data_IF_347598286914
#
_entry.id   IF_347598286914
#
_cell.length_a   1.000
_cell.length_b   1.000
_cell.length_c   1.000
_cell.angle_alpha   90.00
_cell.angle_beta   90.00
_cell.angle_gamma   90.00
#
_symmetry.space_group_name_H-M   'P 1'
#
loop_
_entity.id
_entity.type
_entity.pdbx_description
1 polymer ?
#
# COMPACT_ATOMS: atom_id res chain seq x y z
N UNK A 1 -6.76 2.13 6.89
CA UNK A 1 -5.05 2.41 7.33
C UNK A 1 -4.84 2.78 5.88
N UNK A 2 -5.11 1.79 4.79
CA UNK A 2 -4.57 1.53 3.55
C UNK A 2 -4.91 3.61 2.92
N UNK A 3 -6.20 3.99 3.45
CA UNK A 3 -6.62 5.32 2.85
C UNK A 3 -5.72 6.66 3.62
N UNK A 4 -5.69 6.17 4.44
CA UNK A 4 -4.83 7.16 5.98
C UNK A 4 -3.58 7.15 5.60
N UNK A 5 -2.89 5.94 5.08
CA UNK A 5 -1.35 5.97 4.74
C UNK A 5 -1.56 6.29 2.87
N UNK A 6 -2.74 6.06 2.32
CA UNK A 6 -2.69 7.25 1.15
C UNK A 6 -2.48 8.64 1.08
N UNK A 7 -3.80 9.37 1.90
CA UNK A 7 -3.67 10.40 2.25
C UNK A 7 -1.96 10.70 3.13
N UNK A 8 -1.21 10.64 3.87
CA UNK A 8 0.07 10.69 4.37
C UNK A 8 0.89 11.20 3.00
N UNK A 9 0.81 9.90 2.10
CA UNK A 9 1.77 10.40 0.72
C UNK A 9 1.07 11.15 0.01
N UNK A 10 0.52 11.70 -0.22
CA UNK A 10 -0.19 13.02 -0.74
C UNK A 10 0.02 13.77 -0.10
N UNK A 11 -0.33 13.89 1.21
CA UNK A 11 0.48 15.26 1.74
C UNK A 11 2.19 15.67 1.55
N UNK A 12 2.92 14.51 1.79
CA UNK A 12 4.55 14.34 1.49
C UNK A 12 4.73 14.71 0.22
N UNK A 13 3.83 14.29 -1.08
CA UNK A 13 3.91 14.94 -2.76
C UNK A 13 3.52 16.51 -2.75
N UNK A 14 2.53 17.48 -1.69
CA UNK A 14 2.30 18.60 -1.59
C UNK A 14 3.61 19.06 -0.97
N UNK A 15 4.39 18.46 -0.41
CA UNK A 15 5.39 19.29 0.99
C UNK A 15 6.72 19.36 -0.50
N UNK A 16 6.91 18.20 -1.31
CA UNK A 16 7.93 18.23 -2.24
C UNK A 16 7.24 19.15 -3.37
N UNK A 17 6.24 19.62 -3.77
CA UNK A 17 5.88 20.03 -5.14
C UNK A 17 5.62 21.98 -4.26
N UNK A 18 5.90 22.15 -3.05
CA UNK A 18 6.03 23.40 -2.88
C UNK A 18 7.24 24.02 -2.79
N UNK A 19 7.94 22.55 -3.09
CA UNK A 19 9.64 23.18 -2.89
C UNK A 19 10.49 23.57 -4.56
N UNK A 20 9.05 23.57 -5.85
CA UNK A 20 9.38 23.49 -7.03
C UNK A 20 9.75 22.02 -7.35
N UNK A 21 9.56 20.89 -6.97
CA UNK A 21 10.17 19.73 -7.37
C UNK A 21 9.09 19.06 -7.85
N UNK A 22 8.13 19.44 -8.87
CA UNK A 22 6.81 18.73 -9.29
C UNK A 22 6.82 17.31 -9.91
N UNK A 23 7.63 17.30 -10.40
CA UNK A 23 8.47 15.94 -10.70
C UNK A 23 8.20 14.89 -9.80
N UNK A 24 8.95 14.98 -8.97
CA UNK A 24 8.95 13.83 -7.87
C UNK A 24 8.01 14.41 -6.58
N UNK A 25 6.89 15.02 -6.68
CA UNK A 25 5.48 15.01 -5.86
C UNK A 25 4.70 14.26 -7.35
N UNK A 26 4.71 14.73 -8.40
CA UNK A 26 3.81 13.68 -9.19
C UNK A 26 3.88 12.34 -8.89
N UNK A 27 4.97 11.30 -8.91
CA UNK A 27 5.49 10.04 -8.72
C UNK A 27 4.68 9.73 -7.46
N UNK A 28 4.71 10.94 -6.11
CA UNK A 28 4.08 10.60 -4.72
C UNK A 28 2.31 10.35 -5.16
N UNK A 29 2.20 11.58 -5.62
CA UNK A 29 0.24 11.42 -6.14
C UNK A 29 0.00 10.27 -6.93
N UNK A 30 0.73 9.75 -8.02
CA UNK A 30 0.48 8.41 -8.41
C UNK A 30 0.02 7.42 -8.37
N UNK A 31 1.38 7.04 -6.55
CA UNK A 31 1.19 5.75 -5.91
C UNK A 31 0.17 6.22 -4.70
N UNK A 32 -0.22 7.52 -4.48
CA UNK A 32 -0.69 7.23 -2.70
C UNK A 32 -2.15 6.77 -2.76
N UNK A 33 -2.86 6.89 -3.45
CA UNK A 33 -4.05 6.03 -3.25
C UNK A 33 -4.02 4.15 -3.78
N UNK A 34 -2.86 3.80 -4.46
CA UNK A 34 -2.32 2.31 -4.78
C UNK A 34 -3.14 1.28 -4.08
N UNK A 35 -3.06 1.40 -2.81
CA UNK A 35 -3.05 0.06 -1.86
C UNK A 35 -4.81 0.17 -1.72
N UNK A 36 -5.29 1.14 -1.82
CA UNK A 36 -6.70 1.15 -1.33
C UNK A 36 -7.79 0.92 -2.90
N UNK A 37 -7.18 1.49 -3.98
CA UNK A 37 -7.31 1.46 -5.25
C UNK A 37 -7.55 -0.34 -5.75
N UNK A 38 -6.54 -0.83 -5.61
CA UNK A 38 -6.11 -2.15 -5.84
C UNK A 38 -7.15 -3.02 -4.68
N UNK A 39 -7.32 -3.03 -3.37
CA UNK A 39 -8.59 -3.11 -2.76
C UNK A 39 -9.83 -2.92 -2.80
N UNK A 40 -10.13 -2.24 -3.52
CA UNK A 40 -11.92 -1.73 -4.21
C UNK A 40 -11.71 -2.10 -5.33
N UNK A 41 -10.84 -2.51 -6.21
CA UNK A 41 -10.77 -3.80 -7.22
C UNK A 41 -11.33 -4.65 -6.97
N UNK A 42 -10.23 -5.29 -6.51
CA UNK A 42 -10.41 -6.28 -5.84
C UNK A 42 -11.29 -7.10 -5.21
N UNK A 43 -12.18 -5.60 -4.42
CA UNK A 43 -13.43 -6.61 -3.05
C UNK A 43 -14.63 -6.78 -4.32
N UNK A 44 -14.08 -6.29 -5.78
CA UNK A 44 -15.63 -6.80 -6.93
C UNK A 44 -15.36 -8.48 -7.56
N UNK A 45 -14.35 -8.77 -7.40
CA UNK A 45 -14.16 -10.51 -7.44
C UNK A 45 -15.41 -11.30 -6.70
N UNK A 46 -15.76 -12.04 -8.09
CA UNK A 46 -16.86 -12.98 -7.76
C UNK A 46 -16.46 -14.08 -6.75
N UNK A 47 -15.17 -14.35 -6.40
CA UNK A 47 -14.20 -15.46 -5.73
C UNK A 47 -13.60 -14.74 -4.90
N UNK A 48 -13.18 -15.50 -3.43
CA UNK A 48 -12.53 -15.05 -2.46
C UNK A 48 -10.84 -15.49 -2.50
N UNK A 49 -10.88 -16.60 -3.61
CA UNK A 49 -8.90 -16.91 -4.40
C UNK A 49 -8.70 -16.11 -5.19
N UNK A 50 -9.87 -15.23 -6.29
CA UNK A 50 -9.60 -14.10 -7.12
C UNK A 50 -9.30 -12.79 -6.19
N UNK A 51 -10.27 -12.61 -5.30
CA UNK A 51 -10.08 -11.52 -4.26
C UNK A 51 -8.68 -11.23 -3.59
N UNK A 52 -8.20 -12.63 -3.15
CA UNK A 52 -6.54 -12.84 -2.73
C UNK A 52 -5.55 -12.32 -3.69
N UNK A 53 -5.59 -12.61 -5.08
CA UNK A 53 -4.53 -11.72 -6.02
C UNK A 53 -4.22 -10.61 -5.54
N UNK A 54 -5.78 -9.80 -5.89
CA UNK A 54 -5.75 -8.00 -5.42
C UNK A 54 -5.26 -7.96 -3.80
N UNK A 55 -5.33 -8.93 -3.40
CA UNK A 55 -4.40 -8.31 -1.86
C UNK A 55 -3.49 -8.30 -1.86
N UNK A 56 -2.63 -9.50 -3.01
CA UNK A 56 -0.96 -9.89 -3.15
C UNK A 56 -0.64 -8.32 -3.42
N UNK A 57 -1.18 -7.98 -4.68
CA UNK A 57 -0.93 -6.55 -5.40
C UNK A 57 -0.65 -5.90 -4.24
N UNK A 58 -2.16 -5.30 -3.75
CA UNK A 58 -2.13 -4.16 -2.46
C UNK A 58 -0.84 -4.26 -2.14
N UNK A 59 -0.45 -5.43 -1.51
CA UNK A 59 1.06 -5.72 -0.49
C UNK A 59 1.83 -5.26 -1.27
N UNK A 60 2.20 -5.97 -2.90
CA UNK A 60 3.56 -5.39 -3.27
C UNK A 60 3.78 -3.96 -3.48
N UNK A 61 2.13 -3.23 -3.62
CA UNK A 61 2.21 -1.62 -3.43
C UNK A 61 2.85 -1.22 -2.62
N UNK A 62 2.78 -1.77 -1.21
CA UNK A 62 3.00 -1.56 0.34
C UNK A 62 4.57 -1.37 0.46
N UNK A 63 5.48 -2.42 -0.59
CA UNK A 63 6.63 -2.34 -0.59
C UNK A 63 7.09 -1.30 -1.52
N UNK A 64 6.70 -1.08 -2.88
CA UNK A 64 7.13 -0.30 -3.77
C UNK A 64 6.82 1.12 -2.91
N UNK A 65 5.88 1.59 -2.48
CA UNK A 65 5.73 2.89 -1.66
C UNK A 65 6.63 3.39 -0.84
N UNK A 66 6.74 1.93 0.00
CA UNK A 66 7.88 2.63 0.99
C UNK A 66 9.48 2.62 0.69
N UNK A 67 9.70 2.13 -0.80
CA UNK A 67 10.90 1.60 -1.26
C UNK A 67 11.17 3.59 -2.03
N UNK A 68 10.07 4.24 -2.26
CA UNK A 68 9.69 5.23 -2.90
C UNK A 68 9.88 6.38 -1.62
N UNK A 69 9.65 6.42 -0.65
CA UNK A 69 9.49 7.29 0.49
C UNK A 69 11.15 7.03 1.01
N UNK A 70 11.92 5.52 1.37
CA UNK A 70 13.46 5.99 1.50
C UNK A 70 13.94 6.22 0.53
N UNK A 71 14.05 6.06 -0.95
CA UNK A 71 14.70 6.98 -1.48
C UNK A 71 14.33 8.34 -1.33
N UNK A 72 13.31 8.94 -1.52
CA UNK A 72 13.26 10.41 -1.27
C UNK A 72 13.54 10.88 0.16
N UNK A 73 13.50 10.07 1.17
CA UNK A 73 14.15 10.90 2.20
C UNK A 73 15.83 10.81 2.07
N UNK A 74 16.14 9.65 1.55
CA UNK A 74 18.08 9.63 1.39
C UNK A 74 18.19 11.15 0.10
N UNK A 75 17.14 11.74 -0.31
CA UNK A 75 17.29 12.84 -1.32
C UNK A 75 17.03 14.29 -0.71
N UNK A 76 16.96 14.26 0.45
CA UNK A 76 16.53 15.17 1.56
C UNK A 76 15.30 15.78 1.46
N UNK A 77 14.12 14.98 0.15
CA UNK A 77 12.75 15.26 0.50
C UNK A 77 11.76 14.93 1.14
N UNK A 78 12.14 14.32 2.12
CA UNK A 78 11.24 13.88 2.89
C UNK A 78 11.97 13.51 4.16
N UNK A 79 11.44 14.03 5.54
CA UNK A 79 12.71 14.18 6.88
C UNK A 79 12.40 12.77 6.92
N UNK A 80 13.27 12.22 7.86
CA UNK A 80 14.14 10.56 8.64
C UNK A 80 12.61 10.43 9.50
N UNK A 81 11.47 11.41 10.10
CA UNK A 81 10.60 11.36 11.01
C UNK A 81 9.40 10.49 9.80
N UNK A 82 8.91 11.52 9.20
CA UNK A 82 8.21 10.86 8.28
C UNK A 82 8.00 9.55 7.67
N UNK A 83 9.86 9.81 6.83
CA UNK A 83 9.90 8.64 6.47
C UNK A 83 9.89 7.24 7.18
N UNK A 84 10.46 7.33 8.59
CA UNK A 84 10.26 6.44 9.36
C UNK A 84 8.45 6.06 9.82
N UNK A 85 7.65 7.17 9.80
CA UNK A 85 6.45 6.82 10.74
C UNK A 85 5.59 6.25 9.54
N UNK A 86 6.06 6.39 7.75
CA UNK A 86 5.38 5.92 7.29
C UNK A 86 5.58 4.74 6.71
N UNK A 87 6.94 4.24 6.99
CA UNK A 87 7.58 3.43 6.39
C UNK A 87 7.16 2.26 7.51
N UNK A 88 6.65 2.66 8.72
CA UNK A 88 6.49 1.53 10.15
C UNK A 88 4.88 1.95 9.73
N UNK A 89 4.31 2.88 9.18
CA UNK A 89 2.92 1.93 8.81
C UNK A 89 3.06 1.47 7.23
N UNK A 90 3.54 1.34 6.79
CA UNK A 90 3.36 0.74 5.23
C UNK A 90 3.56 -0.66 5.68
N UNK A 91 4.39 -0.96 6.88
CA UNK A 91 4.94 -2.37 7.36
C UNK A 91 4.06 -3.16 8.00
N UNK A 92 3.19 -2.40 8.66
CA UNK A 92 2.08 -2.61 9.99
C UNK A 92 1.00 -3.50 8.39
N UNK A 93 0.81 -2.58 7.35
CA UNK A 93 -0.57 -2.62 6.25
C UNK A 93 0.20 -4.13 5.90
N UNK A 94 1.14 -4.04 5.32
CA UNK A 94 1.78 -5.28 4.67
C UNK A 94 1.25 -6.11 5.20
N UNK A 95 1.56 -6.16 6.17
CA UNK A 95 1.60 -7.77 7.85
C UNK A 95 -0.27 -7.88 7.57
N UNK A 96 -0.52 -7.00 7.45
CA UNK A 96 -2.13 -7.11 7.60
C UNK A 96 -3.17 -7.90 6.50
N UNK A 97 -1.93 -6.85 5.44
CA UNK A 97 -2.25 -7.73 4.10
C UNK A 97 -2.16 -9.24 3.79
N UNK A 98 -1.06 -9.37 3.79
CA UNK A 98 -0.42 -11.00 4.17
C UNK A 98 -1.64 -12.03 5.04
N UNK A 99 -1.88 -11.51 6.16
CA UNK A 99 -2.76 -12.61 6.68
C UNK A 99 -3.83 -12.43 6.03
N UNK A 100 -4.53 -11.32 5.57
CA UNK A 100 -6.18 -10.92 5.27
C UNK A 100 -6.19 -12.02 3.73
N UNK A 101 -5.29 -11.76 3.01
CA UNK A 101 -4.69 -12.70 1.47
C UNK A 101 -5.10 -13.98 2.29
N UNK A 102 -4.13 -14.59 3.28
CA UNK A 102 -4.53 -16.11 3.93
C UNK A 102 -5.48 -16.11 3.97
N UNK A 103 -6.37 -15.81 5.07
CA UNK A 103 -7.83 -16.14 5.22
C UNK A 103 -8.77 -15.85 4.09
N UNK A 104 -8.34 -15.31 3.09
CA UNK A 104 -9.13 -15.33 1.69
C UNK A 104 -9.14 -16.86 0.73
N UNK A 105 -7.86 -17.11 0.63
CA UNK A 105 -7.35 -18.25 0.75
C UNK A 105 -7.82 -19.67 0.83
N UNK A 106 -7.94 -19.58 2.26
CA UNK A 106 -8.98 -20.56 3.25
C UNK A 106 -10.23 -20.64 3.47
N UNK A 107 -10.58 -19.68 3.21
CA UNK A 107 -12.06 -19.72 2.77
C UNK A 107 -12.51 -19.79 1.40
N UNK A 108 -12.00 -20.39 0.20
CA UNK A 108 -12.10 -20.43 -1.02
C UNK A 108 -11.38 -22.01 -1.08
N UNK A 109 -11.55 -22.71 -0.03
CA UNK A 109 -10.86 -23.97 0.17
C UNK A 109 -12.43 -24.66 0.61
N UNK A 110 -12.58 -26.02 -0.13
CA UNK A 110 -13.60 -26.57 0.35
C UNK A 110 -13.61 -27.53 1.20
N UNK A 111 -14.15 -27.48 2.25
CA UNK A 111 -13.88 -28.22 3.83
C UNK A 111 -13.37 -29.51 3.57
N UNK A 112 -12.59 -29.85 4.49
CA UNK A 112 -11.36 -31.37 3.76
C UNK A 112 -12.97 -32.13 4.29
N UNK A 113 -13.48 -32.63 2.93
CA UNK A 113 -14.29 -34.46 3.52
C UNK A 113 -13.55 -35.15 4.18
N UNK A 114 -14.48 -34.90 5.32
CA UNK A 114 -13.79 -36.23 6.48
C UNK A 114 -13.31 -35.76 7.36
N UNK A 115 -13.40 -35.76 8.67
CA UNK A 115 -12.89 -35.68 9.76
C UNK A 115 -13.68 -36.48 10.71
#
# INVERSE_FOLDING_TARGET
MATEIGHRVADLADGIDSLGKTSFANQLREVSYRISGILAEGSSCPTKPEFAVFVSHARGATLEIANLIIFFSERELISEEDESNLVNMLKRESKMLDNFRQSLERAGKPDPVGA
#
